data_IF_046555040444
#
_entry.id   IF_046555040444
#
_cell.length_a   1.000
_cell.length_b   1.000
_cell.length_c   1.000
_cell.angle_alpha   90.00
_cell.angle_beta   90.00
_cell.angle_gamma   90.00
#
_symmetry.space_group_name_H-M   'P 1'
#
loop_
_entity.id
_entity.type
_entity.pdbx_description
1 polymer ?
#
# COMPACT_ATOMS: atom_id res chain seq x y z
N UNK A 1 6.78 -17.87 20.33
CA UNK A 1 6.64 -16.13 20.15
C UNK A 1 7.21 -15.97 18.21
N UNK A 2 8.15 -15.99 17.78
CA UNK A 2 8.86 -15.48 16.83
C UNK A 2 8.09 -16.03 15.67
N UNK A 3 7.34 -16.60 15.34
CA UNK A 3 6.50 -17.13 14.27
C UNK A 3 5.44 -15.87 13.96
N UNK A 4 5.29 -15.34 14.95
CA UNK A 4 3.92 -14.33 14.98
C UNK A 4 4.54 -13.01 14.81
N UNK A 5 5.93 -12.53 15.35
CA UNK A 5 6.66 -11.40 14.93
C UNK A 5 7.27 -11.37 13.21
N UNK A 6 7.33 -11.85 12.76
CA UNK A 6 7.82 -12.59 11.52
C UNK A 6 6.20 -12.39 10.19
N UNK A 7 5.36 -12.81 10.83
CA UNK A 7 4.23 -12.27 10.18
C UNK A 7 4.12 -10.95 10.38
N UNK A 8 3.87 -10.35 11.05
CA UNK A 8 3.83 -8.55 11.29
C UNK A 8 4.78 -7.83 10.57
N UNK A 9 5.94 -8.67 10.63
CA UNK A 9 7.09 -7.95 9.84
C UNK A 9 7.00 -8.28 8.07
N UNK A 10 6.17 -9.53 7.77
CA UNK A 10 5.71 -9.37 6.70
C UNK A 10 4.48 -8.68 5.99
N UNK A 11 3.81 -8.66 6.84
CA UNK A 11 2.53 -7.25 6.81
C UNK A 11 3.01 -6.41 6.69
N UNK A 12 3.98 -5.60 7.26
CA UNK A 12 4.06 -4.20 7.91
C UNK A 12 4.97 -3.76 6.30
N UNK A 13 5.97 -4.86 6.15
CA UNK A 13 6.87 -4.80 4.55
C UNK A 13 6.16 -4.32 3.20
N UNK A 14 5.01 -5.35 3.24
CA UNK A 14 4.04 -5.38 2.18
C UNK A 14 2.88 -4.02 2.28
N UNK A 15 2.41 -3.63 3.04
CA UNK A 15 2.11 -2.31 3.90
C UNK A 15 2.40 -0.91 3.55
N UNK A 16 3.88 -0.90 3.23
CA UNK A 16 4.97 -0.30 3.02
C UNK A 16 5.12 0.13 1.83
N UNK A 17 5.73 -1.14 1.12
CA UNK A 17 5.79 -0.88 -0.36
C UNK A 17 4.65 -0.75 -0.97
N UNK A 18 3.34 -0.85 -0.71
CA UNK A 18 2.10 -0.69 -1.18
C UNK A 18 1.48 0.99 -1.09
N UNK A 19 1.49 1.72 0.08
CA UNK A 19 1.88 3.11 0.18
C UNK A 19 2.97 3.68 -0.69
N UNK A 20 4.20 3.03 -0.59
CA UNK A 20 5.34 3.72 -1.56
C UNK A 20 4.73 3.95 -2.69
N UNK A 21 4.50 2.82 -3.25
CA UNK A 21 3.68 2.69 -5.04
C UNK A 21 3.27 3.78 -5.07
N UNK A 22 1.70 3.64 -4.24
CA UNK A 22 0.66 5.12 -4.55
C UNK A 22 1.35 6.12 -3.99
N UNK A 23 2.20 6.53 -3.49
CA UNK A 23 2.95 7.67 -3.21
C UNK A 23 3.51 7.97 -4.65
N UNK A 24 4.29 7.30 -5.05
CA UNK A 24 5.09 7.69 -6.55
C UNK A 24 3.67 7.61 -7.38
N UNK A 25 2.58 7.33 -7.62
CA UNK A 25 1.89 7.09 -8.80
C UNK A 25 0.64 8.43 -8.50
N UNK A 26 0.16 7.92 -7.42
CA UNK A 26 -0.69 9.50 -6.79
C UNK A 26 -0.72 10.98 -7.66
N UNK A 27 0.93 11.49 -7.50
CA UNK A 27 0.87 12.91 -8.10
C UNK A 27 0.81 13.08 -9.58
N UNK A 28 1.30 11.77 -10.14
CA UNK A 28 1.25 11.56 -11.57
C UNK A 28 -0.39 11.33 -12.04
N UNK A 29 -1.10 10.62 -11.30
CA UNK A 29 -2.57 10.57 -11.53
C UNK A 29 -2.98 12.09 -11.41
N UNK A 30 -2.97 12.38 -9.90
CA UNK A 30 -3.62 13.61 -9.60
C UNK A 30 -3.52 14.67 -10.62
N UNK A 31 -2.13 14.85 -11.37
CA UNK A 31 -1.87 16.21 -12.41
C UNK A 31 -2.64 15.50 -13.48
N UNK A 32 -3.00 14.36 -13.57
CA UNK A 32 -3.85 14.08 -14.95
C UNK A 32 -5.47 14.01 -14.91
N UNK A 33 -5.75 13.63 -13.78
CA UNK A 33 -7.48 13.17 -13.60
C UNK A 33 -7.91 14.78 -12.58
N UNK A 34 -7.21 15.34 -11.87
CA UNK A 34 -7.71 16.58 -10.91
C UNK A 34 -7.13 17.77 -11.33
N UNK A 35 -7.58 18.52 -12.32
CA UNK A 35 -6.96 20.13 -12.48
C UNK A 35 -7.20 21.14 -11.31
N UNK A 36 -6.55 21.19 -10.25
CA UNK A 36 -6.41 21.73 -9.07
C UNK A 36 -7.51 23.10 -9.24
N UNK A 37 -8.86 23.35 -8.35
CA UNK A 37 -9.58 24.36 -8.46
C UNK A 37 -9.23 25.71 -8.22
N UNK A 38 -8.23 26.30 -9.23
CA UNK A 38 -7.69 27.44 -8.58
C UNK A 38 -7.66 28.28 -9.46
N UNK A 39 -9.22 29.73 -9.19
CA UNK A 39 -9.11 30.89 -10.09
C UNK A 39 -7.62 31.66 -10.08
N UNK A 40 -7.02 31.99 -10.96
CA UNK A 40 -5.87 32.50 -11.26
C UNK A 40 -5.98 33.71 -10.26
N UNK A 41 -5.37 33.77 -9.27
CA UNK A 41 -4.81 35.16 -8.74
C UNK A 41 -4.76 35.27 -6.86
N UNK A 42 -5.62 34.29 -6.14
CA UNK A 42 -5.64 34.66 -4.70
C UNK A 42 -5.09 33.48 -4.05
N UNK A 43 -3.78 33.43 -3.13
CA UNK A 43 -3.69 32.38 -2.09
C UNK A 43 -3.39 31.26 -3.01
N UNK A 44 -2.50 30.30 -2.78
CA UNK A 44 -1.68 28.94 -3.58
C UNK A 44 -1.69 27.58 -2.64
N UNK A 45 -2.62 28.35 -1.00
CA UNK A 45 -2.67 27.49 0.39
C UNK A 45 -3.96 26.25 -0.13
N UNK A 46 -4.96 27.12 -0.85
CA UNK A 46 -5.98 25.98 -1.32
C UNK A 46 -5.57 24.80 -2.04
N UNK A 47 -4.67 25.69 -3.01
CA UNK A 47 -4.47 24.76 -4.25
C UNK A 47 -2.95 23.20 -3.39
N UNK A 48 -2.27 23.69 -2.33
CA UNK A 48 -1.58 23.06 -1.36
C UNK A 48 -2.46 22.24 -1.07
N UNK A 49 -3.14 22.71 -0.30
CA UNK A 49 -4.50 21.31 0.95
C UNK A 49 -4.94 20.67 0.08
N UNK A 50 -5.53 21.04 -0.81
CA UNK A 50 -6.59 19.78 -2.30
C UNK A 50 -5.51 18.97 -2.54
N UNK A 51 -4.38 19.25 -3.30
CA UNK A 51 -3.14 18.56 -3.24
C UNK A 51 -2.53 17.44 -2.20
N UNK A 52 -2.36 17.86 -1.07
CA UNK A 52 -2.19 16.69 0.04
C UNK A 52 -3.47 16.25 0.51
N UNK A 53 -4.31 16.70 0.84
CA UNK A 53 -5.76 15.50 0.78
C UNK A 53 -6.03 14.36 -0.07
N UNK A 54 -5.69 14.99 -1.10
CA UNK A 54 -5.96 13.93 -2.47
C UNK A 54 -4.70 12.91 -2.05
N UNK A 55 -3.71 13.20 -1.87
CA UNK A 55 -2.14 12.63 -1.49
C UNK A 55 -2.60 11.89 -0.19
N UNK A 56 -3.01 11.95 0.87
CA UNK A 56 -3.24 11.11 1.90
C UNK A 56 -3.98 10.17 1.64
N UNK A 57 -5.25 10.81 1.24
CA UNK A 57 -6.34 9.50 0.66
C UNK A 57 -5.50 8.59 -0.09
N UNK A 58 -4.75 9.34 -1.09
CA UNK A 58 -4.36 7.67 -2.01
C UNK A 58 -3.71 6.68 -1.22
N UNK A 59 -2.42 7.29 -0.31
CA UNK A 59 -1.77 6.58 0.70
C UNK A 59 -2.28 5.51 1.62
N UNK A 60 -3.74 6.24 1.99
CA UNK A 60 -4.47 5.36 2.92
C UNK A 60 -4.93 4.03 1.79
N UNK A 61 -5.33 4.46 0.42
CA UNK A 61 -5.57 2.84 -0.03
C UNK A 61 -4.78 2.56 -0.73
N UNK A 62 -3.21 2.63 -0.92
CA UNK A 62 -2.40 2.06 -0.78
C UNK A 62 -2.46 1.05 0.46
N UNK A 63 -1.73 1.72 1.42
CA UNK A 63 -1.58 0.96 3.10
C UNK A 63 -2.93 -0.15 2.75
N UNK A 64 -4.18 0.05 2.68
CA UNK A 64 -5.01 -0.43 3.01
C UNK A 64 -4.67 -2.34 1.57
N UNK A 65 -4.36 -1.54 0.44
CA UNK A 65 -4.24 -2.58 -0.58
C UNK A 65 -3.02 -3.46 -0.16
N UNK A 66 -1.84 -2.65 0.20
CA UNK A 66 -0.61 -3.24 0.38
C UNK A 66 -1.05 -4.67 1.62
N UNK A 67 -1.51 -4.13 2.98
CA UNK A 67 -2.04 -4.61 3.39
C UNK A 67 -2.52 -6.32 3.99
N UNK A 68 -3.82 -6.11 2.90
CA UNK A 68 -4.49 -6.51 2.22
C UNK A 68 -3.66 -8.22 1.55
N UNK A 69 -2.85 -7.51 0.22
CA UNK A 69 -1.68 -8.35 -0.33
C UNK A 69 -1.05 -9.27 0.97
N UNK A 70 -0.20 -8.50 1.66
CA UNK A 70 0.33 -8.97 2.73
C UNK A 70 0.19 -10.05 3.59
N UNK A 71 -1.17 -9.78 3.85
CA UNK A 71 -2.07 -11.39 4.13
C UNK A 71 -2.37 -12.10 3.43
N UNK A 72 -2.90 -11.85 2.24
CA UNK A 72 -2.94 -12.97 0.97
C UNK A 72 -1.90 -13.80 1.16
N UNK A 73 -1.01 -13.32 1.07
CA UNK A 73 0.79 -13.68 0.56
C UNK A 73 1.06 -14.59 1.97
N UNK A 74 0.71 -13.94 3.09
CA UNK A 74 1.42 -14.78 4.24
C UNK A 74 0.39 -16.27 3.91
N UNK A 75 -0.93 -16.03 3.95
CA UNK A 75 -2.18 -17.64 3.70
C UNK A 75 -1.11 -17.91 2.95
N UNK A 76 -0.79 -17.77 1.49
CA UNK A 76 -0.13 -18.63 0.57
C UNK A 76 1.01 -19.38 0.55
N UNK A 77 1.63 -18.92 1.74
CA UNK A 77 3.25 -18.87 1.94
C UNK A 77 2.99 -20.37 3.13
N UNK A 78 2.26 -20.53 3.49
CA UNK A 78 1.20 -21.25 4.76
C UNK A 78 1.30 -22.60 3.88
N UNK A 79 0.56 -22.41 2.97
CA UNK A 79 -0.15 -23.57 2.01
C UNK A 79 0.84 -23.94 1.19
N UNK A 80 1.64 -23.55 1.03
CA UNK A 80 3.09 -23.82 0.41
C UNK A 80 4.05 -24.93 0.81
N UNK A 81 4.39 -24.47 2.46
CA UNK A 81 5.11 -25.19 3.30
C UNK A 81 4.17 -26.42 3.85
N UNK A 82 3.12 -26.32 3.43
CA UNK A 82 2.51 -27.80 3.97
C UNK A 82 2.81 -28.86 3.05
N UNK A 83 3.03 -28.40 2.18
CA UNK A 83 2.80 -29.68 0.88
C UNK A 83 3.94 -30.39 0.71
N UNK A 84 5.51 -29.82 1.71
CA UNK A 84 6.85 -30.22 1.27
C UNK A 84 7.09 -30.77 2.50
N UNK A 85 6.32 -30.90 3.28
CA UNK A 85 6.37 -32.06 4.49
C UNK A 85 5.88 -33.43 4.56
N UNK A 86 5.39 -33.69 3.45
CA UNK A 86 4.82 -35.17 2.97
C UNK A 86 6.40 -36.07 3.04
N UNK A 87 6.08 -36.79 4.12
CA UNK A 87 7.82 -37.68 4.13
C UNK A 87 7.43 -38.60 2.50
N UNK A 88 8.42 -38.36 1.53
CA UNK A 88 8.90 -39.71 0.55
C UNK A 88 8.51 -40.77 1.43
N UNK A 89 7.53 -41.82 1.87
CA UNK A 89 7.74 -43.11 1.95
C UNK A 89 7.78 -44.26 0.88
N UNK A 90 9.60 -44.23 0.74
CA UNK A 90 10.14 -45.26 0.12
C UNK A 90 9.92 -46.67 1.36
#
# INVERSE_FOLDING_TARGET
>A
MQKITSYLQTILSWAFVGAALMTLIAPSISRLLISAPVSFGVNCEPAANWSMAALIRSQLIGLILGGLSGVFASIYFRKSKSKSAEPVSN
#
